data_IF_926901475879
#
_entry.id   IF_926901475879
#
_cell.length_a   1.000
_cell.length_b   1.000
_cell.length_c   1.000
_cell.angle_alpha   90.00
_cell.angle_beta   90.00
_cell.angle_gamma   90.00
#
_symmetry.space_group_name_H-M   'P 1'
#
loop_
_entity.id
_entity.type
_entity.pdbx_description
1 polymer ?
#
# COMPACT_ATOMS: atom_id res chain seq x y z
N UNK A 1 25.93 -24.11 -12.31
CA UNK A 1 25.19 -23.48 -14.07
C UNK A 1 24.51 -22.42 -14.31
N UNK A 2 24.27 -21.56 -15.11
CA UNK A 2 23.90 -19.93 -15.50
C UNK A 2 24.16 -20.09 -16.82
N UNK A 3 23.09 -19.70 -17.51
CA UNK A 3 22.75 -18.62 -17.79
C UNK A 3 21.01 -18.28 -18.36
N UNK A 4 20.70 -17.31 -18.41
CA UNK A 4 20.57 -15.82 -19.41
C UNK A 4 19.47 -15.57 -19.22
N UNK A 5 20.40 -13.60 -19.23
CA UNK A 5 18.76 -12.75 -20.44
C UNK A 5 17.91 -11.99 -19.52
N UNK A 6 17.49 -11.03 -19.62
CA UNK A 6 18.21 -9.75 -19.81
C UNK A 6 17.78 -8.44 -19.09
N UNK A 7 18.98 -7.27 -19.02
CA UNK A 7 18.03 -5.79 -19.25
C UNK A 7 17.52 -5.33 -18.07
N UNK A 8 18.55 -4.31 -17.21
CA UNK A 8 17.98 -2.84 -17.31
C UNK A 8 19.20 -1.91 -17.34
N UNK A 9 19.38 -1.51 -17.94
CA UNK A 9 19.84 -0.06 -17.99
C UNK A 9 21.09 0.63 -17.18
N UNK A 10 21.90 0.74 -17.56
CA UNK A 10 23.22 1.64 -17.00
C UNK A 10 22.50 3.14 -16.21
N UNK A 11 22.61 3.48 -15.58
CA UNK A 11 22.62 4.70 -14.74
C UNK A 11 24.23 5.28 -14.20
N UNK A 12 25.21 5.27 -14.72
CA UNK A 12 25.66 6.10 -14.85
C UNK A 12 25.58 7.23 -13.06
N UNK A 13 25.58 6.81 -12.00
CA UNK A 13 25.41 7.48 -10.80
C UNK A 13 26.54 7.34 -9.95
N UNK A 14 27.54 8.24 -9.81
CA UNK A 14 28.51 8.09 -8.93
C UNK A 14 27.98 9.43 -7.46
N UNK A 15 27.77 8.08 -6.15
CA UNK A 15 28.07 7.93 -4.82
C UNK A 15 27.18 7.50 -3.98
N UNK A 16 28.34 6.55 -3.08
CA UNK A 16 28.10 6.26 -1.53
C UNK A 16 26.81 5.54 -1.70
N UNK A 17 27.17 4.16 -0.90
CA UNK A 17 26.37 3.22 -0.06
C UNK A 17 25.04 2.66 0.09
N UNK A 18 24.42 2.21 -0.19
CA UNK A 18 23.71 1.33 0.22
C UNK A 18 22.61 2.03 -0.25
N UNK A 19 21.54 1.29 -0.97
CA UNK A 19 19.67 1.77 -1.55
C UNK A 19 19.47 0.18 -1.61
N UNK A 20 18.56 -0.43 -0.81
CA UNK A 20 17.89 -1.88 -1.24
C UNK A 20 16.28 -0.88 -2.33
N UNK A 21 15.89 -1.53 -3.14
CA UNK A 21 14.60 -1.41 -3.80
C UNK A 21 13.76 -0.90 -2.79
N UNK A 22 13.39 0.37 -2.73
CA UNK A 22 12.39 1.39 -1.83
C UNK A 22 11.67 0.34 -2.23
N UNK A 23 10.47 -0.29 -1.62
CA UNK A 23 8.69 -0.08 -1.90
C UNK A 23 9.03 1.09 -1.27
N UNK A 24 8.58 2.66 -2.28
CA UNK A 24 7.99 3.67 -1.72
C UNK A 24 6.39 3.71 -1.53
N UNK A 25 6.12 2.92 -0.53
CA UNK A 25 4.13 3.62 -0.80
C UNK A 25 4.08 5.07 -0.88
N UNK A 26 3.66 4.96 -2.09
CA UNK A 26 2.89 6.61 -2.60
C UNK A 26 2.68 7.76 -1.65
N UNK A 27 4.22 8.18 -1.09
CA UNK A 27 4.32 9.25 -0.17
C UNK A 27 2.91 10.64 -0.17
N UNK A 28 2.02 10.32 -1.40
CA UNK A 28 0.58 11.25 -1.53
C UNK A 28 0.36 10.95 -0.31
N UNK A 29 0.04 11.19 1.04
CA UNK A 29 -0.77 11.36 1.50
C UNK A 29 -2.18 10.21 1.60
N UNK A 30 -1.70 9.33 2.03
CA UNK A 30 -2.90 8.33 1.98
C UNK A 30 -3.91 8.72 2.89
N UNK A 31 -5.28 8.87 2.02
CA UNK A 31 -6.38 9.34 3.06
C UNK A 31 -7.09 7.58 4.09
N UNK A 32 -6.96 7.93 5.27
CA UNK A 32 -7.86 6.84 5.45
C UNK A 32 -8.86 7.03 6.37
N UNK A 33 -9.90 6.02 6.44
CA UNK A 33 -11.15 6.04 6.96
C UNK A 33 -11.24 4.87 7.72
N UNK A 34 -12.11 5.60 8.99
CA UNK A 34 -12.63 4.75 9.94
C UNK A 34 -13.83 3.72 9.33
N UNK A 35 -13.83 2.85 9.66
CA UNK A 35 -15.29 1.45 9.20
C UNK A 35 -15.28 1.05 10.59
N UNK A 36 -16.16 0.69 10.14
CA UNK A 36 -17.13 -0.61 11.66
C UNK A 36 -17.46 -1.48 10.53
N UNK A 37 -16.53 -2.74 10.50
CA UNK A 37 -16.11 -4.11 9.86
C UNK A 37 -17.28 -5.41 10.86
N UNK A 38 -17.56 -6.31 10.10
CA UNK A 38 -18.26 -7.61 10.56
C UNK A 38 -17.93 -7.66 11.91
N UNK A 39 -19.01 -8.38 13.06
CA UNK A 39 -18.32 -8.77 14.62
C UNK A 39 -17.77 -7.32 15.59
N UNK A 40 -18.48 -6.12 15.02
CA UNK A 40 -17.97 -5.21 15.57
C UNK A 40 -16.76 -4.89 15.66
N UNK A 41 -16.15 -4.94 14.72
CA UNK A 41 -14.37 -4.45 14.65
C UNK A 41 -14.43 -3.25 13.97
N UNK A 42 -13.64 -2.48 14.66
CA UNK A 42 -13.44 -0.90 13.98
C UNK A 42 -11.61 -1.15 13.23
N UNK A 43 -11.89 -0.94 11.88
CA UNK A 43 -10.72 -1.06 10.87
C UNK A 43 -10.64 0.43 10.45
N UNK A 44 -8.82 0.48 10.35
CA UNK A 44 -8.95 1.76 9.55
C UNK A 44 -8.10 1.65 8.38
N UNK A 45 -8.70 2.08 7.15
CA UNK A 45 -7.93 1.26 5.74
C UNK A 45 -8.13 2.84 5.02
N UNK A 46 -7.42 2.25 3.99
CA UNK A 46 -7.43 3.50 2.93
C UNK A 46 -8.70 3.85 2.33
N UNK A 47 -8.72 5.05 1.59
CA UNK A 47 -10.05 5.27 0.84
C UNK A 47 -10.69 4.40 0.02
N UNK A 48 -10.06 4.00 -0.66
CA UNK A 48 -9.79 3.08 -1.82
C UNK A 48 -10.28 1.64 -1.81
N UNK A 49 -9.85 1.46 -0.41
CA UNK A 49 -10.17 -0.15 0.38
C UNK A 49 -11.98 -0.24 0.92
N UNK A 50 -11.95 1.25 1.41
CA UNK A 50 -13.41 1.60 2.48
C UNK A 50 -14.16 1.30 1.58
N UNK A 51 -14.33 1.99 0.04
CA UNK A 51 -14.95 1.68 -1.21
C UNK A 51 -15.61 0.49 -1.56
N UNK A 52 -14.81 -0.41 -1.62
CA UNK A 52 -14.78 -2.23 -1.71
C UNK A 52 -14.94 -2.70 0.18
N UNK A 53 -14.91 -1.94 1.05
CA UNK A 53 -15.67 -2.94 2.33
C UNK A 53 -17.12 -2.23 2.13
N UNK A 54 -17.64 -1.29 1.33
CA UNK A 54 -19.09 -0.80 2.28
C UNK A 54 -20.08 -1.82 1.11
N UNK A 55 -19.55 -2.25 -0.25
CA UNK A 55 -20.66 -3.21 -1.05
C UNK A 55 -20.16 -4.75 -0.12
N UNK A 56 -19.55 -4.71 0.80
CA UNK A 56 -19.65 -6.19 1.55
C UNK A 56 -20.65 -5.62 3.31
N UNK A 57 -21.01 -4.69 3.20
CA UNK A 57 -22.11 -4.55 4.46
C UNK A 57 -21.52 -3.65 5.36
N UNK A 58 -19.94 -3.22 5.47
CA UNK A 58 -19.00 -2.24 6.35
C UNK A 58 -19.98 -0.97 6.65
N UNK A 59 -19.39 -0.12 7.24
CA UNK A 59 -20.31 1.28 7.51
C UNK A 59 -19.47 1.97 7.72
N UNK A 60 -19.25 3.44 7.65
CA UNK A 60 -18.54 4.18 7.98
C UNK A 60 -18.83 4.53 9.46
N UNK A 61 -17.48 4.76 9.88
CA UNK A 61 -16.99 5.18 11.51
C UNK A 61 -17.05 3.99 12.36
N UNK A 62 -16.78 4.12 13.73
CA UNK A 62 -16.66 2.82 14.95
C UNK A 62 -18.05 2.33 15.14
N UNK A 63 -17.54 1.21 15.28
CA UNK A 63 -18.97 0.15 15.78
C UNK A 63 -19.49 1.10 17.07
N UNK A 64 -20.67 0.70 16.95
CA UNK A 64 -22.01 1.03 18.57
C UNK A 64 -21.82 -0.11 19.23
#
# INVERSE_FOLDING_TARGET
MKPSILLCVAALGLCACGISPQYEPDMRSETTTVMCHQQRQTLVLSDKDASQHLVHGDTYGACN
#
